data_IF_076773957358
#
_entry.id   IF_076773957358
#
_cell.length_a   1.000
_cell.length_b   1.000
_cell.length_c   1.000
_cell.angle_alpha   90.00
_cell.angle_beta   90.00
_cell.angle_gamma   90.00
#
_symmetry.space_group_name_H-M   'P 1'
#
loop_
_entity.id
_entity.type
_entity.pdbx_description
1 polymer ?
#
# COMPACT_ATOMS: atom_id res chain seq x y z
N UNK A 1 -13.70 -37.31 27.63
CA UNK A 1 -14.53 -37.84 26.51
C UNK A 1 -15.78 -37.30 25.83
N UNK A 2 -16.70 -36.99 26.66
CA UNK A 2 -17.58 -36.62 25.90
C UNK A 2 -17.51 -34.85 25.84
N UNK A 3 -16.91 -33.95 26.71
CA UNK A 3 -16.62 -32.73 26.53
C UNK A 3 -15.68 -32.24 24.80
N UNK A 4 -14.37 -33.71 25.13
CA UNK A 4 -13.47 -33.81 24.10
C UNK A 4 -14.94 -33.40 22.69
N UNK A 5 -15.30 -34.31 22.66
CA UNK A 5 -16.26 -34.27 21.59
C UNK A 5 -17.05 -33.04 20.75
N UNK A 6 -17.61 -32.71 22.31
CA UNK A 6 -18.50 -31.48 21.58
C UNK A 6 -17.95 -30.62 21.92
N UNK A 7 -16.80 -30.42 21.88
CA UNK A 7 -15.16 -28.87 21.68
C UNK A 7 -15.35 -29.25 20.09
N UNK A 8 -14.65 -30.31 19.73
CA UNK A 8 -14.66 -30.48 18.46
C UNK A 8 -15.30 -30.14 17.41
N UNK A 9 -16.55 -31.05 17.72
CA UNK A 9 -17.90 -30.54 17.17
C UNK A 9 -18.00 -29.04 16.84
N UNK A 10 -18.14 -28.44 17.65
CA UNK A 10 -18.29 -26.97 18.27
C UNK A 10 -16.88 -26.11 17.21
N UNK A 11 -16.19 -26.78 17.50
CA UNK A 11 -15.08 -25.65 16.70
C UNK A 11 -15.25 -26.13 14.92
N UNK A 12 -15.77 -27.53 14.45
CA UNK A 12 -15.93 -27.79 12.88
C UNK A 12 -16.72 -26.85 12.60
N UNK A 13 -18.17 -26.71 13.62
CA UNK A 13 -19.05 -25.48 13.16
C UNK A 13 -18.66 -24.34 12.54
N UNK A 14 -17.84 -24.06 13.80
CA UNK A 14 -16.98 -22.76 13.77
C UNK A 14 -16.02 -22.41 12.23
N UNK A 15 -15.41 -23.39 11.98
CA UNK A 15 -14.54 -23.89 11.09
C UNK A 15 -15.58 -23.57 9.69
N UNK A 16 -16.88 -24.22 9.51
CA UNK A 16 -17.76 -24.04 8.54
C UNK A 16 -18.74 -22.67 8.47
N UNK A 17 -18.82 -21.88 9.36
CA UNK A 17 -19.08 -20.56 9.57
C UNK A 17 -18.27 -19.76 8.84
N UNK A 18 -16.99 -19.90 9.28
CA UNK A 18 -15.51 -19.36 8.83
C UNK A 18 -15.52 -19.23 7.42
N UNK A 19 -15.83 -20.41 6.65
CA UNK A 19 -16.01 -20.64 4.91
C UNK A 19 -17.01 -19.53 4.10
N UNK A 20 -17.92 -19.93 5.17
CA UNK A 20 -19.08 -19.87 4.63
C UNK A 20 -19.25 -17.87 4.27
N UNK A 21 -18.71 -17.51 5.75
CA UNK A 21 -18.44 -16.04 5.70
C UNK A 21 -17.24 -15.80 4.70
N UNK A 22 -15.81 -16.24 4.53
CA UNK A 22 -15.22 -15.88 3.30
C UNK A 22 -15.66 -15.46 2.22
N UNK A 23 -16.66 -17.01 1.51
CA UNK A 23 -17.04 -17.08 0.29
C UNK A 23 -18.14 -16.40 -0.01
N UNK A 24 -18.72 -15.43 1.22
CA UNK A 24 -19.83 -14.53 0.58
C UNK A 24 -19.30 -13.39 0.75
N UNK A 25 -17.96 -13.22 1.35
CA UNK A 25 -16.95 -11.48 1.00
C UNK A 25 -16.83 -11.82 -0.42
N UNK A 26 -16.14 -12.69 -1.16
CA UNK A 26 -15.78 -12.72 -2.46
C UNK A 26 -16.91 -12.65 -3.11
N UNK A 27 -18.33 -13.90 -3.04
CA UNK A 27 -19.22 -13.52 -3.73
C UNK A 27 -19.86 -11.69 -3.77
N UNK A 28 -19.87 -10.85 -3.00
CA UNK A 28 -19.91 -9.70 -2.70
C UNK A 28 -19.17 -8.30 -3.65
N UNK A 29 -17.82 -9.20 -3.45
CA UNK A 29 -16.48 -8.76 -4.29
C UNK A 29 -16.98 -8.80 -5.93
N UNK A 30 -17.04 -10.27 -6.03
CA UNK A 30 -17.02 -10.60 -7.75
C UNK A 30 -18.67 -9.78 -8.30
N UNK A 31 -19.55 -9.90 -7.56
CA UNK A 31 -20.70 -8.94 -7.63
C UNK A 31 -20.77 -7.39 -7.48
N UNK A 32 -19.55 -6.87 -7.59
CA UNK A 32 -19.26 -5.42 -7.07
C UNK A 32 -20.25 -4.52 -6.26
N UNK A 33 -20.85 -5.10 -5.10
CA UNK A 33 -21.49 -5.28 -4.02
C UNK A 33 -20.89 -4.74 -3.16
N UNK A 34 -21.20 -3.60 -2.28
CA UNK A 34 -19.96 -2.46 -1.52
C UNK A 34 -20.52 -3.83 -0.28
N UNK A 35 -19.02 -4.28 0.16
CA UNK A 35 -18.87 -5.24 1.32
C UNK A 35 -19.11 -4.37 2.23
N UNK A 36 -20.28 -4.70 3.66
CA UNK A 36 -20.71 -4.09 5.04
C UNK A 36 -20.77 -5.18 5.76
N UNK A 37 -21.07 -4.60 7.08
CA UNK A 37 -21.51 -5.47 7.91
C UNK A 37 -22.83 -5.60 7.53
N UNK A 38 -23.40 -5.18 7.39
CA UNK A 38 -24.89 -5.34 7.80
C UNK A 38 -25.27 -5.96 6.60
N UNK A 39 -24.43 -5.78 5.23
CA UNK A 39 -25.26 -6.94 4.02
C UNK A 39 -24.88 -8.00 4.68
N UNK A 40 -23.58 -8.40 5.38
CA UNK A 40 -22.60 -10.13 5.41
C UNK A 40 -23.70 -10.46 6.34
N UNK A 41 -24.03 -9.39 7.37
CA UNK A 41 -25.40 -10.53 8.43
C UNK A 41 -26.58 -10.53 7.71
N UNK A 42 -27.16 -9.72 6.89
CA UNK A 42 -28.28 -9.86 6.43
C UNK A 42 -28.06 -11.13 5.39
N UNK A 43 -27.18 -11.44 4.42
CA UNK A 43 -26.66 -12.43 3.70
C UNK A 43 -26.38 -13.63 4.54
N UNK A 44 -25.49 -13.65 5.04
CA UNK A 44 -25.68 -14.94 5.51
C UNK A 44 -25.71 -15.09 7.04
N UNK A 45 -26.88 -14.39 7.54
CA UNK A 45 -27.61 -14.70 8.73
C UNK A 45 -26.70 -14.94 10.47
N UNK A 46 -25.44 -14.36 10.18
CA UNK A 46 -24.45 -14.87 10.93
C UNK A 46 -24.47 -13.58 12.08
N UNK A 47 -24.08 -13.90 13.47
CA UNK A 47 -23.95 -12.34 14.41
C UNK A 47 -22.33 -11.79 14.03
N UNK A 48 -22.76 -10.80 13.65
CA UNK A 48 -21.40 -9.56 13.91
C UNK A 48 -20.33 -10.22 15.05
N UNK A 49 -20.22 -10.68 16.10
CA UNK A 49 -19.69 -11.65 16.46
C UNK A 49 -18.30 -12.67 16.26
N UNK A 50 -18.83 -13.29 15.00
CA UNK A 50 -18.25 -14.57 14.56
C UNK A 50 -17.24 -13.51 13.27
N UNK A 51 -17.38 -12.14 12.43
CA UNK A 51 -16.91 -11.76 11.87
C UNK A 51 -15.68 -10.45 12.62
N UNK A 52 -15.62 -10.52 13.97
CA UNK A 52 -14.67 -9.62 14.84
C UNK A 52 -13.95 -10.58 15.25
N UNK A 53 -14.53 -11.57 15.98
CA UNK A 53 -13.31 -12.68 16.70
C UNK A 53 -12.54 -13.75 15.77
N UNK A 54 -13.14 -14.34 14.67
CA UNK A 54 -12.47 -15.19 13.89
C UNK A 54 -11.75 -14.27 13.08
N UNK A 55 -10.21 -14.69 13.15
CA UNK A 55 -8.98 -14.23 12.38
C UNK A 55 -9.14 -14.35 10.59
N UNK A 56 -9.24 -15.39 10.39
CA UNK A 56 -9.45 -15.32 9.44
C UNK A 56 -10.53 -14.92 8.38
N UNK A 57 -11.77 -14.64 8.64
CA UNK A 57 -12.81 -13.96 8.34
C UNK A 57 -12.59 -12.42 8.37
N UNK A 58 -12.01 -11.93 9.45
CA UNK A 58 -11.15 -11.04 9.45
C UNK A 58 -10.51 -10.13 8.59
N UNK A 59 -9.50 -11.11 8.57
CA UNK A 59 -8.76 -10.61 7.43
C UNK A 59 -8.64 -10.94 6.35
N UNK A 60 -10.05 -11.01 5.43
CA UNK A 60 -10.58 -11.25 4.34
C UNK A 60 -11.25 -10.50 4.46
N UNK A 61 -12.19 -9.92 5.49
CA UNK A 61 -12.96 -8.56 5.83
C UNK A 61 -12.07 -7.35 5.32
N UNK A 62 -11.24 -7.07 6.18
CA UNK A 62 -10.13 -6.04 5.81
C UNK A 62 -9.45 -6.53 4.78
N UNK A 63 -9.20 -7.56 4.04
CA UNK A 63 -8.75 -7.25 2.53
C UNK A 63 -9.62 -6.68 1.35
N UNK A 64 -11.06 -7.25 1.68
CA UNK A 64 -12.28 -6.83 1.15
C UNK A 64 -12.39 -5.46 1.21
N UNK A 65 -12.37 -4.93 2.05
CA UNK A 65 -12.32 -3.16 2.54
C UNK A 65 -10.97 -2.41 1.88
N UNK A 66 -10.21 -3.09 1.91
CA UNK A 66 -8.73 -2.42 1.15
C UNK A 66 -8.81 -3.07 -0.77
N UNK A 67 -9.21 -3.87 -0.86
CA UNK A 67 -9.64 -3.90 -2.82
C UNK A 67 -11.02 -3.08 -2.90
N UNK A 68 -12.58 -3.34 -2.02
CA UNK A 68 -12.83 -2.00 -2.82
C UNK A 68 -12.43 -0.69 -2.26
N UNK A 69 -11.14 -0.49 -2.05
CA UNK A 69 -10.91 1.30 -2.44
C UNK A 69 -11.87 2.05 -1.21
N UNK A 70 -11.46 2.16 0.15
CA UNK A 70 -11.48 2.92 1.06
C UNK A 70 -13.28 3.68 0.64
N UNK A 71 -13.73 3.71 2.07
CA UNK A 71 -14.72 4.67 1.97
C UNK A 71 -13.79 6.55 2.07
N UNK A 72 -14.09 7.02 0.65
CA UNK A 72 -13.99 8.55 0.83
C UNK A 72 -13.46 9.31 1.78
N UNK A 73 -12.15 9.43 2.46
CA UNK A 73 -11.75 10.68 3.73
C UNK A 73 -11.51 11.90 2.82
N UNK A 74 -12.43 12.34 2.88
CA UNK A 74 -12.31 14.16 2.15
C UNK A 74 -10.47 14.45 2.68
N UNK A 75 -10.81 14.71 3.74
CA UNK A 75 -9.07 15.23 4.59
C UNK A 75 -7.53 14.00 3.69
N UNK A 76 -7.66 12.40 3.53
CA UNK A 76 -6.84 11.92 2.80
C UNK A 76 -6.73 12.24 1.59
N UNK A 77 -8.01 12.71 0.57
CA UNK A 77 -7.33 13.43 -0.69
C UNK A 77 -7.18 14.78 -0.65
N UNK A 78 -6.96 15.36 -0.02
CA UNK A 78 -6.09 16.68 0.27
C UNK A 78 -5.12 16.57 0.88
N UNK A 79 -5.05 15.50 1.57
CA UNK A 79 -2.99 14.91 2.02
C UNK A 79 -2.23 14.42 0.80
N UNK A 80 -3.08 13.73 0.43
CA UNK A 80 -2.41 12.43 -0.98
C UNK A 80 -2.14 13.54 -2.03
N UNK A 81 -3.14 14.73 -2.78
CA UNK A 81 -2.94 15.65 -3.48
C UNK A 81 -1.72 16.76 -2.96
N UNK A 82 -1.64 17.17 -1.90
CA UNK A 82 -0.29 18.06 -1.47
C UNK A 82 0.83 16.97 -1.36
N UNK A 83 0.77 15.82 -0.63
CA UNK A 83 2.08 15.23 -1.30
C UNK A 83 2.19 15.04 -2.25
N UNK A 84 1.44 14.82 -3.66
CA UNK A 84 1.58 14.70 -4.77
C UNK A 84 2.60 15.68 -5.18
N UNK A 85 2.02 16.92 -5.22
CA UNK A 85 2.36 18.24 -5.52
C UNK A 85 3.52 18.55 -4.62
N UNK A 86 3.72 18.14 -3.73
CA UNK A 86 5.37 18.22 -3.00
C UNK A 86 6.19 17.28 -4.00
N UNK A 87 5.92 15.99 -3.99
CA UNK A 87 6.82 14.87 -4.82
C UNK A 87 6.89 15.53 -6.40
N UNK A 88 6.07 16.08 -6.60
CA UNK A 88 6.28 16.70 -8.08
C UNK A 88 7.24 17.66 -8.21
N UNK A 89 7.02 18.87 -7.01
CA UNK A 89 8.53 19.67 -7.10
C UNK A 89 9.59 19.20 -6.63
N UNK A 90 9.29 18.16 -5.64
CA UNK A 90 11.04 17.26 -5.58
C UNK A 90 11.70 16.85 -6.46
N UNK A 91 10.51 15.54 -8.05
CA UNK A 91 11.36 15.10 -8.62
C UNK A 91 11.52 16.63 -9.68
N UNK A 92 11.12 17.53 -9.76
CA UNK A 92 11.68 18.99 -10.73
C UNK A 92 12.82 19.20 -10.01
N UNK A 93 13.48 19.31 -8.86
CA UNK A 93 14.22 19.57 -7.92
C UNK A 93 15.72 19.02 -7.91
N UNK A 94 14.98 17.50 -8.33
CA UNK A 94 16.37 16.57 -8.56
C UNK A 94 17.18 16.59 -9.75
N UNK A 95 15.91 16.89 -10.60
CA UNK A 95 16.16 16.85 -12.47
C UNK A 95 16.71 17.92 -12.13
N UNK A 96 16.52 19.42 -11.91
CA UNK A 96 17.27 20.25 -11.85
C UNK A 96 18.82 20.56 -11.27
N UNK A 97 18.97 19.98 -10.17
CA UNK A 97 20.06 19.44 -9.64
C UNK A 97 21.24 18.33 -10.04
N UNK A 98 20.36 17.67 -10.71
CA UNK A 98 21.39 16.69 -11.89
C UNK A 98 21.70 16.81 -12.66
N UNK A 99 21.08 17.80 -13.58
CA UNK A 99 21.73 18.74 -14.72
C UNK A 99 22.85 19.50 -14.39
N UNK A 100 22.36 20.17 -13.42
CA UNK A 100 23.47 21.15 -12.91
C UNK A 100 24.78 20.74 -12.36
N UNK A 101 24.44 19.71 -11.65
CA UNK A 101 26.17 18.83 -11.30
C UNK A 101 26.85 18.40 -12.70
N UNK A 102 26.22 17.78 -13.64
CA UNK A 102 26.86 17.52 -15.05
C UNK A 102 27.14 18.53 -15.12
N UNK A 103 26.48 19.74 -15.55
CA UNK A 103 27.48 21.05 -15.84
C UNK A 103 28.69 21.07 -15.25
N UNK A 104 28.59 21.44 -13.93
CA UNK A 104 29.67 21.55 -12.92
C UNK A 104 31.39 20.72 -13.00
N UNK A 105 30.45 19.18 -13.36
CA UNK A 105 31.34 18.34 -13.46
C UNK A 105 32.24 18.51 -14.69
N UNK A 106 31.51 18.76 -15.69
CA UNK A 106 31.89 19.24 -17.14
C UNK A 106 33.27 20.43 -17.12
N UNK A 107 32.90 21.66 -16.30
CA UNK A 107 33.45 22.63 -16.31
C UNK A 107 34.30 22.41 -15.25
N UNK A 108 34.75 21.65 -14.59
CA UNK A 108 35.62 21.86 -13.83
C UNK A 108 36.51 20.27 -14.01
N UNK A 109 36.26 19.27 -15.30
CA UNK A 109 37.11 18.41 -15.88
C UNK A 109 38.03 19.87 -17.11
N UNK A 110 37.26 20.51 -17.68
CA UNK A 110 38.30 21.21 -18.63
C UNK A 110 39.36 22.18 -18.00
N UNK A 111 38.79 22.56 -16.50
CA UNK A 111 39.68 23.69 -15.87
C UNK A 111 40.55 22.54 -15.38
N UNK A 112 40.52 21.50 -15.37
CA UNK A 112 42.05 20.33 -14.51
C UNK A 112 43.06 20.02 -15.50
N UNK A 113 42.12 19.74 -17.15
CA UNK A 113 43.22 20.18 -18.12
C UNK A 113 43.86 21.16 -18.57
N UNK A 114 43.47 22.36 -18.85
CA UNK A 114 43.88 23.47 -18.45
C UNK A 114 45.07 24.09 -17.48
N UNK A 115 44.78 23.53 -16.73
CA UNK A 115 45.59 23.92 -15.36
C UNK A 115 46.81 22.75 -15.40
N UNK A 116 46.52 21.47 -15.84
CA UNK A 116 47.45 20.43 -16.55
C UNK A 116 48.49 20.87 -17.75
N UNK A 117 47.71 21.84 -18.66
CA UNK A 117 48.86 22.49 -19.59
C UNK A 117 49.35 23.51 -19.33
N UNK A 118 48.95 24.61 -18.17
CA UNK A 118 49.97 25.56 -18.33
C UNK A 118 50.81 25.29 -16.94
N UNK A 119 50.70 24.04 -16.15
CA UNK A 119 51.68 23.51 -15.71
C UNK A 119 52.73 22.95 -16.20
N UNK A 120 52.69 22.28 -17.05
CA UNK A 120 53.60 21.87 -18.17
C UNK A 120 54.65 22.56 -19.09
N UNK A 121 53.86 23.96 -19.63
CA UNK A 121 53.80 25.34 -20.13
C UNK A 121 55.02 25.60 -18.93
N UNK A 122 54.82 26.11 -18.23
CA UNK A 122 55.96 26.31 -16.70
C UNK A 122 57.15 25.77 -16.22
N UNK A 123 56.96 24.41 -16.62
CA UNK A 123 57.83 23.43 -16.34
C UNK A 123 59.20 23.53 -17.49
N UNK A 124 58.47 24.06 -18.26
CA UNK A 124 59.21 24.21 -19.96
C UNK A 124 60.16 25.65 -19.95
N UNK A 125 59.91 26.42 -19.20
CA UNK A 125 60.55 27.71 -19.27
C UNK A 125 61.33 27.96 -18.39
#
# INVERSE_FOLDING_TARGET
>A
MKYDKIVAISQEKSKVKAEIAKQEIQNMLDRKEKVTMAALIRKTGFSKTLFYRNIEVRTALDKAYREQGACYNPKQIIVDKVMEEKLNTLKIAVTKLKKENIKLTLQNEELLKEIERLKLQLEKK
#
